data_IF_493302990868
#
_entry.id   IF_493302990868
#
_cell.length_a   1.000
_cell.length_b   1.000
_cell.length_c   1.000
_cell.angle_alpha   90.00
_cell.angle_beta   90.00
_cell.angle_gamma   90.00
#
_symmetry.space_group_name_H-M   'P 1'
#
loop_
_entity.id
_entity.type
_entity.pdbx_description
1 polymer ?
#
# COMPACT_ATOMS: atom_id res chain seq x y z
N UNK A 1 -3.84 14.10 52.87
CA UNK A 1 -4.73 15.51 52.88
C UNK A 1 -6.09 15.32 52.03
N UNK A 2 -6.95 15.66 52.19
CA UNK A 2 -8.21 15.51 51.33
C UNK A 2 -7.66 15.29 49.70
N UNK A 3 -7.08 16.38 49.75
CA UNK A 3 -6.77 16.83 47.85
C UNK A 3 -6.05 15.68 47.89
N UNK A 4 -4.70 14.60 48.81
CA UNK A 4 -4.34 13.60 48.03
C UNK A 4 -5.15 12.33 48.13
N UNK A 5 -6.21 12.47 48.43
CA UNK A 5 -7.37 11.34 48.46
C UNK A 5 -8.41 11.56 46.61
N UNK A 6 -8.36 12.41 47.05
CA UNK A 6 -8.28 13.34 45.49
C UNK A 6 -7.69 13.05 44.11
N UNK A 7 -6.39 13.28 44.24
CA UNK A 7 -5.50 12.98 43.14
C UNK A 7 -5.09 11.51 43.13
N UNK A 8 -5.27 10.85 43.85
CA UNK A 8 -5.10 9.14 43.66
C UNK A 8 -6.26 8.59 42.94
N UNK A 9 -7.53 9.60 43.79
CA UNK A 9 -9.25 9.06 42.79
C UNK A 9 -8.79 8.99 41.30
N UNK A 10 -8.37 10.69 41.22
CA UNK A 10 -8.34 11.41 39.43
C UNK A 10 -7.09 10.03 38.48
N UNK A 11 -5.66 9.93 39.13
CA UNK A 11 -5.37 8.77 38.57
C UNK A 11 -5.82 7.75 38.83
N UNK A 12 -6.75 7.21 39.52
CA UNK A 12 -7.34 5.76 39.55
C UNK A 12 -8.29 6.61 38.17
N UNK A 13 -8.95 7.07 38.55
CA UNK A 13 -10.48 7.15 36.83
C UNK A 13 -9.58 7.14 36.39
N UNK A 14 -8.32 8.11 35.47
CA UNK A 14 -7.54 8.23 34.46
C UNK A 14 -7.13 6.85 33.70
N UNK A 15 -6.61 5.90 34.71
CA UNK A 15 -6.22 4.79 34.32
C UNK A 15 -7.36 4.05 34.30
N UNK A 16 -8.32 3.79 34.89
CA UNK A 16 -9.68 3.55 34.10
C UNK A 16 -10.41 3.71 32.97
N UNK A 17 -10.30 4.82 32.56
CA UNK A 17 -10.47 5.60 31.08
C UNK A 17 -9.26 4.89 30.08
N UNK A 18 -8.17 5.21 30.71
CA UNK A 18 -7.09 5.06 29.43
C UNK A 18 -7.41 3.19 29.18
N UNK A 19 -7.53 2.20 30.07
CA UNK A 19 -7.79 1.21 30.22
C UNK A 19 -9.02 0.96 29.08
N UNK A 20 -10.15 1.90 29.47
CA UNK A 20 -11.35 1.69 28.75
C UNK A 20 -11.81 1.89 27.10
N UNK A 21 -10.14 2.91 26.68
CA UNK A 21 -10.35 3.23 25.38
C UNK A 21 -9.34 2.14 24.50
N UNK A 22 -8.78 1.16 25.46
CA UNK A 22 -8.17 0.17 24.44
C UNK A 22 -9.18 -1.27 24.73
N UNK A 23 -10.25 -1.39 24.80
CA UNK A 23 -11.22 -2.52 24.77
C UNK A 23 -12.36 -2.31 23.86
N UNK A 24 -12.64 -1.13 22.49
CA UNK A 24 -13.27 -1.57 21.79
C UNK A 24 -13.09 -1.14 20.35
N UNK A 25 -11.62 -1.77 19.94
CA UNK A 25 -12.02 -2.24 18.41
C UNK A 25 -13.15 -3.39 18.46
N UNK A 26 -14.47 -3.41 18.83
CA UNK A 26 -15.04 -4.49 18.29
C UNK A 26 -15.20 -4.70 16.76
N UNK A 27 -14.12 -4.84 16.05
CA UNK A 27 -14.53 -5.42 14.40
C UNK A 27 -15.79 -5.53 13.82
N UNK A 28 -16.42 -5.16 13.38
CA UNK A 28 -17.77 -5.57 12.48
C UNK A 28 -17.78 -7.24 12.40
N UNK A 29 -18.46 -8.15 12.72
CA UNK A 29 -18.63 -9.39 12.30
C UNK A 29 -18.97 -9.58 10.62
N UNK A 30 -17.90 -10.84 10.14
CA UNK A 30 -18.49 -11.25 8.88
C UNK A 30 -20.26 -10.73 8.66
N UNK A 31 -20.66 -11.39 9.75
CA UNK A 31 -22.19 -11.45 9.43
C UNK A 31 -22.85 -10.06 9.48
N UNK A 32 -22.10 -9.14 10.20
CA UNK A 32 -22.54 -7.78 9.74
C UNK A 32 -22.21 -7.28 8.82
N UNK A 33 -21.30 -7.66 8.29
CA UNK A 33 -20.90 -7.04 6.68
C UNK A 33 -22.02 -7.47 5.80
N UNK A 34 -22.69 -8.29 5.93
CA UNK A 34 -23.52 -8.88 4.96
C UNK A 34 -24.71 -8.36 5.25
N UNK A 35 -25.52 -8.32 6.24
CA UNK A 35 -26.51 -7.43 6.57
C UNK A 35 -26.16 -6.20 5.63
N UNK A 36 -25.17 -5.27 5.75
CA UNK A 36 -24.70 -4.40 5.58
C UNK A 36 -25.25 -4.20 3.99
N UNK A 37 -24.13 -4.89 2.98
CA UNK A 37 -24.33 -5.53 1.89
C UNK A 37 -25.78 -5.17 1.12
N UNK A 38 -26.20 -6.53 1.77
CA UNK A 38 -28.01 -6.87 1.59
C UNK A 38 -28.79 -5.25 1.47
N UNK A 39 -28.24 -4.52 2.11
CA UNK A 39 -29.23 -2.86 2.56
C UNK A 39 -29.49 -2.54 0.55
N UNK A 40 -27.92 -2.32 0.32
CA UNK A 40 -27.36 -2.07 -0.61
C UNK A 40 -28.32 -2.44 -2.39
N UNK A 41 -29.26 -1.55 -2.99
CA UNK A 41 -29.96 -2.27 -4.17
C UNK A 41 -29.02 -2.85 -5.71
N UNK A 42 -28.84 -4.10 -5.60
CA UNK A 42 -28.03 -5.03 -6.36
C UNK A 42 -27.16 -6.13 -5.88
N UNK A 43 -26.99 -5.62 -4.21
CA UNK A 43 -26.27 -6.60 -3.30
C UNK A 43 -27.29 -7.50 -2.51
N UNK A 44 -28.26 -7.70 -2.81
CA UNK A 44 -29.00 -9.11 -2.43
C UNK A 44 -28.26 -10.63 -2.10
N UNK A 45 -27.55 -10.61 -3.52
CA UNK A 45 -26.86 -11.84 -3.58
C UNK A 45 -25.62 -11.95 -2.97
N UNK A 46 -24.98 -11.27 -2.33
CA UNK A 46 -23.80 -10.92 -1.39
C UNK A 46 -24.28 -11.82 0.03
N UNK A 47 -23.18 -13.13 -0.19
CA UNK A 47 -23.18 -14.38 1.27
C UNK A 47 -21.76 -14.12 2.12
N UNK A 48 -22.04 -14.92 2.57
CA UNK A 48 -20.34 -14.86 3.86
C UNK A 48 -19.44 -15.14 3.23
N UNK A 49 -19.28 -15.76 2.30
CA UNK A 49 -18.29 -16.11 1.46
C UNK A 49 -17.78 -14.77 0.69
N UNK A 50 -18.37 -14.82 -0.12
CA UNK A 50 -18.15 -13.48 -0.85
C UNK A 50 -17.60 -12.52 0.42
N UNK A 51 -17.98 -11.88 1.63
CA UNK A 51 -17.35 -10.67 2.29
C UNK A 51 -16.23 -11.92 2.83
N UNK A 52 -16.08 -12.71 3.11
CA UNK A 52 -15.01 -13.48 4.13
C UNK A 52 -13.88 -13.28 2.79
N UNK A 53 -14.10 -14.14 1.16
CA UNK A 53 -13.17 -13.46 0.20
C UNK A 53 -12.94 -12.02 0.12
N UNK A 54 -13.56 -11.26 0.45
CA UNK A 54 -12.93 -9.89 -0.12
C UNK A 54 -11.58 -9.16 1.54
N UNK A 55 -12.76 -10.01 2.63
CA UNK A 55 -11.62 -9.34 3.63
C UNK A 55 -10.04 -10.21 3.95
N UNK A 56 -10.12 -11.32 3.36
CA UNK A 56 -9.39 -12.20 3.24
C UNK A 56 -8.05 -11.86 1.67
N UNK A 57 -8.53 -11.40 0.69
CA UNK A 57 -7.95 -10.60 -0.26
C UNK A 57 -6.60 -10.24 -0.10
N UNK A 58 -5.85 -9.12 1.00
CA UNK A 58 -4.73 -8.93 1.14
C UNK A 58 -4.14 -9.50 1.97
N UNK A 59 -4.32 -10.77 2.81
CA UNK A 59 -3.61 -11.57 3.87
C UNK A 59 -1.79 -12.50 2.77
N UNK A 60 -2.12 -12.41 1.29
CA UNK A 60 -0.82 -13.15 0.90
C UNK A 60 -0.06 -11.85 0.45
N UNK A 61 -0.77 -10.34 0.06
CA UNK A 61 0.22 -9.54 -0.52
C UNK A 61 1.03 -8.90 0.46
N UNK A 62 2.03 -8.84 -0.47
CA UNK A 62 3.60 -8.44 -0.02
C UNK A 62 3.77 -7.41 0.08
N UNK A 63 3.09 -6.23 1.22
CA UNK A 63 2.88 -5.01 0.88
C UNK A 63 1.57 -4.61 2.14
N UNK A 64 1.41 -5.26 2.56
CA UNK A 64 -0.19 -5.12 3.63
C UNK A 64 -0.21 -6.21 4.43
N UNK A 65 0.71 -6.84 4.80
CA UNK A 65 0.90 -7.53 5.86
C UNK A 65 0.70 -6.65 7.06
N UNK A 66 0.15 -7.11 8.06
CA UNK A 66 0.12 -6.50 9.73
C UNK A 66 1.46 -7.04 10.15
N UNK A 67 2.34 -5.83 10.41
CA UNK A 67 3.50 -6.00 11.12
C UNK A 67 3.56 -5.45 12.30
N UNK A 68 4.52 -5.71 13.27
CA UNK A 68 4.85 -5.31 14.53
C UNK A 68 5.78 -4.02 14.65
N UNK A 69 5.78 -3.45 15.70
CA UNK A 69 6.53 -2.58 15.85
C UNK A 69 8.27 -2.70 15.41
N UNK A 70 8.53 -4.11 15.81
CA UNK A 70 9.78 -4.96 16.16
C UNK A 70 10.29 -5.33 14.55
N UNK A 71 9.19 -5.76 14.09
CA UNK A 71 9.11 -6.29 12.41
C UNK A 71 9.10 -5.49 11.56
N UNK A 72 8.55 -4.03 11.92
CA UNK A 72 8.79 -3.28 11.15
C UNK A 72 10.41 -2.39 10.93
N UNK A 73 10.78 -2.46 11.76
CA UNK A 73 12.08 -1.75 12.51
C UNK A 73 13.05 -2.61 11.99
N UNK A 74 13.20 -3.98 12.27
CA UNK A 74 13.65 -4.64 11.57
C UNK A 74 13.74 -4.91 9.57
N UNK A 75 12.61 -4.58 9.09
CA UNK A 75 12.56 -4.85 7.69
C UNK A 75 13.12 -3.71 7.53
N UNK A 76 12.86 -2.37 8.34
CA UNK A 76 13.83 -0.72 7.58
C UNK A 76 15.28 -0.87 7.87
N UNK A 77 15.70 -1.45 9.26
CA UNK A 77 17.14 -2.10 9.23
C UNK A 77 17.99 -2.99 8.23
N UNK A 78 17.32 -3.95 7.76
CA UNK A 78 17.77 -5.20 6.95
C UNK A 78 17.76 -4.50 5.46
N UNK A 79 16.74 -3.62 4.76
CA UNK A 79 17.05 -2.94 3.43
C UNK A 79 17.92 -2.04 3.57
N UNK A 80 18.43 -1.69 4.52
CA UNK A 80 19.51 -0.59 4.99
C UNK A 80 20.68 -1.21 4.76
N UNK A 81 21.02 -2.29 5.29
CA UNK A 81 22.09 -2.95 4.98
C UNK A 81 22.92 -3.77 3.98
N UNK A 82 21.39 -4.05 3.08
CA UNK A 82 22.01 -4.50 1.66
C UNK A 82 22.40 -3.40 0.70
N UNK A 83 22.11 -2.25 0.70
CA UNK A 83 23.17 -1.14 0.40
C UNK A 83 24.19 -0.90 0.33
N UNK A 84 25.13 -1.24 1.75
CA UNK A 84 26.17 -1.25 1.78
C UNK A 84 27.60 -2.23 1.21
N UNK A 85 27.10 -3.46 0.95
CA UNK A 85 28.08 -3.80 0.16
C UNK A 85 28.35 -3.83 -1.08
N UNK A 86 29.05 -3.27 -1.18
CA UNK A 86 30.15 -2.73 -2.39
C UNK A 86 31.07 -3.55 -2.33
N UNK A 87 31.41 -5.03 -2.70
CA UNK A 87 32.07 -5.69 -3.35
C UNK A 87 31.87 -7.22 -4.28
N UNK A 88 31.65 -7.38 -5.19
CA UNK A 88 31.71 -8.38 -5.85
C UNK A 88 30.99 -9.70 -5.72
N UNK A 89 30.43 -9.58 -7.39
CA UNK A 89 30.20 -11.62 -7.71
C UNK A 89 29.46 -11.91 -6.87
N UNK A 90 28.11 -12.21 -7.19
CA UNK A 90 27.22 -13.11 -7.27
C UNK A 90 25.63 -12.70 -7.35
N UNK A 91 25.86 -12.58 -8.95
CA UNK A 91 24.07 -12.80 -9.10
C UNK A 91 23.81 -13.46 -9.07
N UNK A 92 22.61 -13.10 -8.13
CA UNK A 92 21.58 -13.68 -7.97
C UNK A 92 20.05 -13.16 -8.98
N UNK A 93 20.27 -13.86 -10.07
CA UNK A 93 18.91 -13.70 -11.16
C UNK A 93 17.71 -13.72 -10.65
N UNK A 94 17.75 -12.33 -9.75
CA UNK A 94 16.10 -11.99 -9.58
C UNK A 94 16.08 -11.11 -11.00
N UNK A 95 15.00 -11.52 -11.37
CA UNK A 95 14.76 -10.75 -12.89
C UNK A 95 14.27 -9.27 -12.15
N UNK A 96 15.41 -8.74 -12.11
CA UNK A 96 15.67 -7.02 -12.25
C UNK A 96 14.67 -6.79 -13.50
N UNK A 97 13.30 -7.10 -13.74
CA UNK A 97 12.64 -6.53 -15.06
C UNK A 97 13.43 -5.18 -14.98
N UNK A 98 13.82 -4.91 -15.97
CA UNK A 98 15.05 -4.23 -17.14
C UNK A 98 14.74 -2.60 -17.25
N UNK A 99 14.04 -2.27 -15.79
CA UNK A 99 13.13 -0.64 -15.84
C UNK A 99 13.98 0.05 -16.62
N UNK A 100 13.63 0.77 -17.40
CA UNK A 100 14.66 2.27 -17.81
C UNK A 100 14.49 2.64 -17.17
N UNK A 101 16.27 3.48 -16.85
CA UNK A 101 16.33 4.72 -16.34
C UNK A 101 15.57 5.78 -17.18
N UNK A 102 14.96 6.85 -16.15
CA UNK A 102 14.61 7.75 -16.57
C UNK A 102 15.30 8.35 -18.29
N UNK A 103 16.70 8.61 -17.93
CA UNK A 103 17.31 8.55 -19.20
C UNK A 103 17.13 7.50 -20.63
N UNK A 104 17.13 6.26 -20.00
CA UNK A 104 16.56 5.60 -21.26
C UNK A 104 15.24 5.54 -21.70
N UNK A 105 14.34 5.78 -20.99
CA UNK A 105 13.45 5.77 -21.12
C UNK A 105 12.70 7.32 -22.16
N UNK A 106 13.41 8.72 -21.55
CA UNK A 106 13.29 9.72 -22.31
C UNK A 106 13.81 9.81 -23.96
N UNK A 107 14.96 8.61 -24.03
CA UNK A 107 15.81 8.68 -25.41
C UNK A 107 15.02 7.51 -26.38
N UNK A 108 14.05 6.52 -25.22
CA UNK A 108 12.99 5.74 -26.44
C UNK A 108 12.03 6.51 -26.74
N UNK A 109 11.53 7.16 -26.09
CA UNK A 109 10.31 8.04 -26.16
C UNK A 109 11.02 9.26 -27.45
N UNK A 110 11.63 10.00 -27.50
CA UNK A 110 12.63 10.59 -28.34
C UNK A 110 12.91 10.02 -30.11
N UNK A 111 13.02 8.97 -29.65
CA UNK A 111 13.55 8.07 -30.83
C UNK A 111 12.03 7.21 -31.45
N UNK A 112 11.20 7.06 -30.48
CA UNK A 112 9.65 6.79 -30.98
C UNK A 112 9.20 7.70 -31.29
N UNK A 113 9.21 8.92 -31.22
CA UNK A 113 8.95 10.06 -32.05
C UNK A 113 9.31 10.67 -33.09
N UNK A 114 10.89 10.34 -33.59
CA UNK A 114 11.11 10.89 -34.69
C UNK A 114 10.47 9.63 -35.93
N UNK A 115 10.26 8.31 -35.48
CA UNK A 115 9.71 7.68 -36.07
C UNK A 115 8.50 7.84 -36.24
N UNK A 116 7.37 7.87 -35.38
CA UNK A 116 5.73 8.55 -35.46
C UNK A 116 5.81 9.79 -36.29
N UNK A 117 6.47 10.72 -36.41
CA UNK A 117 6.40 11.83 -36.86
C UNK A 117 6.24 11.69 -38.66
N UNK A 118 6.98 11.01 -39.01
CA UNK A 118 7.10 10.36 -40.84
C UNK A 118 6.23 9.34 -40.75
N UNK A 119 5.14 8.38 -40.11
CA UNK A 119 4.26 7.94 -40.47
C UNK A 119 3.00 8.15 -40.96
N UNK A 120 2.17 8.15 -42.43
CA UNK A 120 0.89 8.90 -42.47
C UNK A 120 -0.26 8.31 -41.84
N UNK A 121 -0.23 7.43 -40.55
CA UNK A 121 -1.06 6.44 -39.91
C UNK A 121 -0.93 7.70 -38.39
N UNK A 122 -0.08 8.16 -37.87
CA UNK A 122 0.24 8.86 -36.38
C UNK A 122 -0.73 10.02 -36.63
N UNK A 123 -1.90 10.31 -36.07
CA UNK A 123 -2.29 11.97 -35.95
C UNK A 123 -1.61 12.53 -34.74
N UNK A 124 -2.04 14.09 -34.69
CA UNK A 124 -1.43 14.93 -33.62
C UNK A 124 -1.91 14.59 -32.15
N UNK A 125 -3.15 13.98 -32.22
CA UNK A 125 -2.97 13.59 -30.61
C UNK A 125 -2.42 12.20 -30.29
N UNK A 126 -2.29 11.46 -31.09
CA UNK A 126 -1.29 10.43 -31.04
C UNK A 126 0.38 11.08 -30.36
N UNK A 127 0.97 11.83 -31.35
CA UNK A 127 2.22 12.36 -30.88
C UNK A 127 2.22 13.01 -30.08
N UNK A 128 1.05 14.52 -29.64
CA UNK A 128 0.97 14.96 -28.31
C UNK A 128 0.92 13.85 -27.22
N UNK A 129 0.69 12.55 -27.30
CA UNK A 129 0.07 11.81 -26.05
C UNK A 129 1.71 11.53 -25.85
N UNK A 130 2.49 10.67 -26.78
CA UNK A 130 4.02 11.02 -26.58
C UNK A 130 4.75 11.48 -25.75
N UNK A 131 4.62 12.64 -26.51
CA UNK A 131 5.07 14.13 -25.99
C UNK A 131 4.91 14.03 -24.55
N UNK A 132 4.23 14.10 -24.04
CA UNK A 132 3.39 14.08 -22.56
C UNK A 132 4.14 13.15 -21.56
N UNK A 133 4.15 11.86 -22.59
CA UNK A 133 4.56 10.59 -21.88
C UNK A 133 6.03 10.52 -21.41
N UNK A 134 7.10 11.39 -22.63
CA UNK A 134 8.45 11.71 -22.56
C UNK A 134 8.62 13.01 -21.23
N UNK A 135 7.80 14.00 -21.35
CA UNK A 135 8.24 15.19 -20.37
C UNK A 135 7.75 14.50 -19.11
N UNK A 136 7.29 13.30 -18.93
CA UNK A 136 7.08 12.61 -17.53
C UNK A 136 8.41 11.57 -17.01
N UNK A 137 8.98 11.04 -18.18
CA UNK A 137 10.11 10.48 -18.01
C UNK A 137 11.21 11.24 -17.69
#
# INVERSE_FOLDING_TARGET
TQEQLEDENQRKKEQQTTAAVDEQEQGLSVGAFVNIAKQIAGCSECDIDDVEEWLQCDEEDQGFQIMTDDEIAESVMNERQDDNDDNDETVEETEHENVPTHAEAFMCFENALKWMERQPECDAVQLLAVKRLRDLA
#
